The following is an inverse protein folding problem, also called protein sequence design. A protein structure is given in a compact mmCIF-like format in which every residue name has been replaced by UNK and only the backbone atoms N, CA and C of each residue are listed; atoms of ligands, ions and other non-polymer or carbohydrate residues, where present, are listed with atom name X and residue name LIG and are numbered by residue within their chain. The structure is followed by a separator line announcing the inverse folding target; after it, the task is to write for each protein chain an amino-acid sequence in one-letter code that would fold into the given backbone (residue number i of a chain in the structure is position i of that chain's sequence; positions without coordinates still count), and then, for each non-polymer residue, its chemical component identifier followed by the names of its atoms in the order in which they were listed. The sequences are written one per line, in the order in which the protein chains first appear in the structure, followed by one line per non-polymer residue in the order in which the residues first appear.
data_IF_580800643853
#
_entry.id   IF_580800643853
#
_cell.length_a   1.000
_cell.length_b   1.000
_cell.length_c   1.000
_cell.angle_alpha   90.00
_cell.angle_beta   90.00
_cell.angle_gamma   90.00
#
_symmetry.space_group_name_H-M   'P 1'
#
loop_
_entity.id
_entity.type
_entity.pdbx_description
1 polymer ?
#
# COMPACT_ATOMS: atom_id res chain seq x y z
N UNK A 53 -32.56 4.13 -20.86
CA UNK A 53 -32.57 5.07 -21.96
C UNK A 53 -31.30 5.93 -21.71
N UNK A 54 -29.97 5.82 -22.69
CA UNK A 54 -29.29 7.14 -22.77
C UNK A 54 -29.83 7.92 -23.96
N UNK A 55 -29.88 9.12 -23.70
CA UNK A 55 -30.31 10.06 -24.73
C UNK A 55 -30.52 11.45 -24.13
N UNK A 56 -30.85 12.31 -25.04
CA UNK A 56 -31.21 13.71 -24.81
C UNK A 56 -30.47 14.47 -23.78
N UNK A 57 -30.52 14.14 -22.60
CA UNK A 57 -30.35 15.17 -21.61
C UNK A 57 -29.59 14.55 -20.58
N UNK A 58 -28.72 15.43 -20.22
CA UNK A 58 -27.59 15.18 -19.39
C UNK A 58 -27.25 16.45 -18.61
N UNK A 59 -26.99 16.27 -17.43
CA UNK A 59 -26.52 17.37 -16.56
C UNK A 59 -25.21 16.97 -15.88
N UNK A 60 -24.20 17.43 -16.57
CA UNK A 60 -22.88 17.53 -15.99
C UNK A 60 -22.81 18.80 -15.20
N UNK A 61 -23.15 18.61 -13.97
CA UNK A 61 -23.16 19.66 -13.00
C UNK A 61 -21.78 20.19 -12.76
N UNK A 62 -21.78 21.43 -12.30
CA UNK A 62 -20.56 22.12 -11.89
C UNK A 62 -19.93 21.31 -10.85
N UNK A 63 -20.83 20.85 -10.07
CA UNK A 63 -20.48 20.11 -8.94
C UNK A 63 -21.48 19.08 -8.61
N UNK A 64 -20.80 18.02 -8.43
CA UNK A 64 -21.29 16.81 -7.95
C UNK A 64 -20.38 16.42 -6.81
N UNK A 65 -20.97 15.70 -5.92
CA UNK A 65 -20.30 15.21 -4.72
C UNK A 65 -21.18 14.17 -4.05
N UNK A 66 -20.50 13.38 -3.29
CA UNK A 66 -21.13 12.31 -2.47
C UNK A 66 -20.87 12.55 -0.99
N UNK A 67 -21.60 11.73 -0.20
CA UNK A 67 -21.57 11.70 1.29
C UNK A 67 -21.53 10.23 1.80
N UNK A 68 -20.31 9.79 2.10
CA UNK A 68 -20.04 8.44 2.64
C UNK A 68 -19.91 8.55 4.16
N UNK A 69 -20.20 7.49 4.88
CA UNK A 69 -20.15 7.55 6.35
C UNK A 69 -18.91 6.81 6.87
N UNK A 70 -19.25 5.93 7.84
CA UNK A 70 -18.28 5.33 8.73
C UNK A 70 -18.71 3.96 9.09
N UNK A 71 -18.53 3.21 8.16
CA UNK A 71 -18.66 1.82 8.20
C UNK A 71 -18.35 1.29 9.61
N UNK A 72 -19.34 0.83 10.29
CA UNK A 72 -19.14 0.00 11.50
C UNK A 72 -19.22 -1.49 11.07
N UNK A 73 -18.26 -2.50 11.54
CA UNK A 73 -18.03 -3.87 11.02
C UNK A 73 -19.08 -4.92 11.53
N UNK A 74 -19.08 -6.16 10.83
CA UNK A 74 -20.01 -7.43 11.09
C UNK A 74 -19.13 -8.88 10.95
N UNK A 75 -19.61 -10.18 11.56
CA UNK A 75 -18.72 -11.60 11.73
C UNK A 75 -19.49 -13.14 12.04
N UNK A 76 -18.74 -14.56 12.00
CA UNK A 76 -19.39 -16.18 12.09
C UNK A 76 -18.72 -17.54 12.95
N UNK A 77 -19.61 -18.67 13.35
CA UNK A 77 -19.36 -19.94 14.34
C UNK A 77 -17.91 -20.43 14.51
N UNK A 78 -17.62 -21.63 14.09
CA UNK A 78 -16.26 -22.16 14.18
C UNK A 78 -15.94 -22.77 12.85
N UNK A 79 -16.83 -23.68 12.56
CA UNK A 79 -16.81 -24.43 11.35
C UNK A 79 -15.35 -24.60 10.98
N UNK A 80 -14.65 -23.51 11.05
CA UNK A 80 -13.26 -23.52 10.73
C UNK A 80 -12.95 -22.18 10.09
N UNK A 81 -13.45 -21.17 10.74
CA UNK A 81 -13.31 -19.83 10.25
C UNK A 81 -14.26 -18.89 10.94
N UNK A 82 -13.91 -17.67 10.69
CA UNK A 82 -14.38 -16.46 11.31
C UNK A 82 -15.37 -15.67 10.42
N UNK A 83 -14.83 -14.15 9.62
CA UNK A 83 -15.12 -13.38 8.37
C UNK A 83 -14.95 -11.85 8.62
N UNK A 84 -15.28 -11.08 7.59
CA UNK A 84 -15.18 -9.60 7.63
C UNK A 84 -16.02 -8.96 6.52
N UNK A 85 -15.75 -7.66 6.37
CA UNK A 85 -16.38 -6.75 5.39
C UNK A 85 -15.54 -5.46 5.32
N UNK A 86 -15.42 -4.87 4.20
CA UNK A 86 -14.58 -3.66 4.01
C UNK A 86 -14.91 -2.40 4.84
N UNK A 87 -14.13 -1.39 4.45
CA UNK A 87 -14.14 -0.03 4.98
C UNK A 87 -12.72 0.41 5.31
N UNK A 88 -12.07 0.83 4.27
CA UNK A 88 -10.71 1.34 4.31
C UNK A 88 -10.61 2.45 3.28
N UNK A 89 -9.67 3.20 3.38
CA UNK A 89 -9.48 4.27 2.42
C UNK A 89 -8.01 4.35 2.00
N UNK A 90 -7.73 3.52 1.06
CA UNK A 90 -6.35 3.23 0.51
C UNK A 90 -5.32 4.38 -0.16
N UNK A 91 -5.09 5.72 0.26
CA UNK A 91 -4.17 6.91 -0.39
C UNK A 91 -4.79 7.45 -1.71
N UNK A 92 -4.48 8.72 -1.99
CA UNK A 92 -5.04 9.45 -3.15
C UNK A 92 -3.95 10.07 -4.05
N UNK A 93 -4.46 10.66 -5.18
CA UNK A 93 -4.18 10.52 -5.73
C UNK A 93 -3.77 12.00 -5.49
N UNK A 94 -3.29 12.62 -6.56
CA UNK A 94 -2.81 14.02 -6.57
C UNK A 94 -2.61 14.48 -8.04
N UNK A 95 -3.38 15.44 -8.48
CA UNK A 95 -3.31 16.02 -9.83
C UNK A 95 -2.61 15.05 -10.79
N UNK A 96 -2.04 15.66 -11.81
CA UNK A 96 -1.31 14.95 -12.86
C UNK A 96 -1.25 15.82 -14.11
N UNK A 97 -1.63 17.07 -13.93
CA UNK A 97 -1.62 18.06 -15.00
C UNK A 97 -0.49 17.73 -16.02
N UNK A 98 -0.44 16.45 -16.46
CA UNK A 98 0.60 15.91 -17.41
C UNK A 98 -0.04 14.88 -18.45
N UNK A 99 0.70 14.49 -19.56
CA UNK A 99 0.12 13.62 -20.69
C UNK A 99 0.50 12.11 -20.68
N UNK A 100 0.87 11.59 -19.53
CA UNK A 100 1.20 10.17 -19.41
C UNK A 100 0.69 9.64 -18.08
N UNK A 101 -0.22 8.63 -17.79
CA UNK A 101 -0.61 8.56 -16.40
C UNK A 101 0.57 8.44 -15.51
N UNK A 102 0.25 8.00 -14.34
CA UNK A 102 1.19 7.88 -13.26
C UNK A 102 0.41 7.17 -12.14
N UNK A 103 0.99 6.01 -11.77
CA UNK A 103 0.35 5.01 -10.88
C UNK A 103 0.90 4.88 -9.43
N UNK A 104 -0.03 4.50 -8.54
CA UNK A 104 0.25 4.32 -7.09
C UNK A 104 0.11 2.84 -6.69
N UNK A 105 -0.03 1.99 -7.69
CA UNK A 105 -0.17 0.54 -7.47
C UNK A 105 -0.01 0.22 -5.98
N UNK A 106 -1.08 -0.31 -5.39
CA UNK A 106 -1.11 -0.70 -3.97
C UNK A 106 -1.47 -2.19 -3.86
N UNK A 107 -0.70 -2.91 -3.06
CA UNK A 107 -0.80 -4.40 -2.93
C UNK A 107 -1.85 -4.89 -1.94
N UNK A 108 -2.46 -6.02 -2.34
CA UNK A 108 -3.59 -6.64 -1.61
C UNK A 108 -3.26 -8.01 -1.00
N UNK A 109 -3.41 -8.04 0.30
CA UNK A 109 -3.21 -9.26 1.11
C UNK A 109 -3.73 -8.95 2.50
N UNK A 110 -4.34 -9.89 3.19
CA UNK A 110 -4.90 -9.60 4.47
C UNK A 110 -3.99 -8.73 5.30
N UNK A 111 -2.68 -8.84 5.11
CA UNK A 111 -1.73 -8.03 5.94
C UNK A 111 -0.69 -7.34 5.06
N UNK A 112 -0.96 -6.11 4.72
CA UNK A 112 -0.13 -5.28 3.86
C UNK A 112 -0.52 -3.87 4.14
N UNK A 113 -0.34 -3.25 5.29
CA UNK A 113 -1.21 -2.14 5.66
C UNK A 113 -1.45 -1.17 4.57
N UNK A 114 -0.44 -0.94 3.78
CA UNK A 114 -0.58 -0.02 2.67
C UNK A 114 -1.80 -0.41 1.84
N UNK A 115 -2.76 -1.04 2.52
CA UNK A 115 -3.99 -1.51 1.89
C UNK A 115 -4.97 -2.11 2.92
N UNK A 116 -4.71 -1.82 4.17
CA UNK A 116 -5.55 -2.33 5.28
C UNK A 116 -4.90 -1.97 6.62
N UNK A 117 -5.41 -0.90 7.20
CA UNK A 117 -4.93 -0.39 8.49
C UNK A 117 -5.88 -0.81 9.62
N UNK A 118 -6.95 -1.45 9.23
CA UNK A 118 -7.98 -1.93 10.17
C UNK A 118 -8.47 -3.31 9.79
N UNK A 119 -7.60 -4.28 9.99
CA UNK A 119 -7.90 -5.67 9.68
C UNK A 119 -6.58 -6.44 9.65
N UNK A 120 -5.53 -5.67 9.75
CA UNK A 120 -4.17 -6.20 9.80
C UNK A 120 -3.85 -6.37 11.29
N UNK A 121 -4.92 -6.44 12.03
CA UNK A 121 -4.89 -6.54 13.49
C UNK A 121 -5.64 -7.79 13.95
N UNK A 122 -6.15 -8.53 12.99
CA UNK A 122 -6.91 -9.76 13.26
C UNK A 122 -6.50 -10.86 12.29
N UNK A 123 -5.24 -10.81 11.92
CA UNK A 123 -4.63 -11.78 11.03
C UNK A 123 -3.30 -12.19 11.65
N UNK A 124 -3.24 -11.88 12.92
CA UNK A 124 -2.10 -12.21 13.77
C UNK A 124 -2.53 -13.35 14.67
N UNK A 125 -3.62 -13.95 14.24
CA UNK A 125 -4.25 -15.05 14.98
C UNK A 125 -4.76 -16.12 14.01
N UNK A 126 -4.55 -15.88 12.73
CA UNK A 126 -4.96 -16.82 11.66
C UNK A 126 -3.92 -16.83 10.54
N UNK A 127 -4.23 -17.57 9.49
CA UNK A 127 -3.36 -17.66 8.32
C UNK A 127 -4.06 -18.39 7.16
N UNK A 128 -4.65 -17.59 6.31
CA UNK A 128 -5.36 -18.09 5.12
C UNK A 128 -6.64 -17.26 4.93
N UNK A 129 -7.02 -17.11 3.68
CA UNK A 129 -8.22 -16.34 3.32
C UNK A 129 -8.54 -16.30 1.84
N UNK A 130 -9.67 -15.73 1.96
CA UNK A 130 -10.88 -15.71 1.19
C UNK A 130 -11.21 -14.68 0.16
N UNK A 131 -11.72 -13.59 0.67
CA UNK A 131 -12.32 -12.56 -0.16
C UNK A 131 -13.60 -13.17 -0.75
N UNK A 132 -14.65 -12.39 -0.68
CA UNK A 132 -15.95 -12.77 -1.21
C UNK A 132 -16.60 -11.51 -1.73
N UNK A 133 -16.10 -10.41 -1.21
CA UNK A 133 -16.55 -9.06 -1.57
C UNK A 133 -15.39 -8.07 -1.41
N UNK A 134 -15.24 -7.24 -2.42
CA UNK A 134 -14.19 -6.22 -2.44
C UNK A 134 -14.25 -5.42 -3.74
N UNK A 135 -14.48 -4.14 -3.56
CA UNK A 135 -14.57 -3.18 -4.66
C UNK A 135 -14.03 -1.84 -4.19
N UNK A 136 -13.56 -1.06 -5.13
CA UNK A 136 -13.01 0.27 -4.82
C UNK A 136 -13.82 1.34 -5.53
N UNK A 137 -14.25 2.30 -4.76
CA UNK A 137 -15.04 3.40 -5.27
C UNK A 137 -14.22 4.68 -5.28
N UNK A 138 -14.38 5.40 -6.35
CA UNK A 138 -13.82 6.73 -6.43
C UNK A 138 -14.84 7.59 -5.92
N UNK A 139 -14.84 7.63 -4.63
CA UNK A 139 -15.67 8.55 -4.08
C UNK A 139 -15.44 9.67 -5.02
N UNK A 140 -16.29 10.39 -5.10
CA UNK A 140 -16.22 11.62 -5.94
C UNK A 140 -16.35 13.01 -5.19
N UNK A 141 -15.25 13.66 -4.72
CA UNK A 141 -15.34 14.95 -3.92
C UNK A 141 -14.50 16.12 -4.55
N UNK A 142 -14.82 16.47 -5.79
CA UNK A 142 -14.10 17.54 -6.53
C UNK A 142 -14.89 17.97 -7.78
N UNK A 143 -15.25 19.26 -7.89
CA UNK A 143 -16.13 19.76 -8.94
C UNK A 143 -15.67 19.40 -10.32
N UNK A 144 -16.56 19.60 -11.28
CA UNK A 144 -16.34 19.25 -12.69
C UNK A 144 -15.43 20.25 -13.39
N UNK A 145 -15.31 21.41 -12.81
CA UNK A 145 -14.44 22.45 -13.34
C UNK A 145 -13.01 21.88 -13.41
N UNK A 146 -12.93 20.60 -13.12
CA UNK A 146 -11.68 19.83 -13.16
C UNK A 146 -11.96 18.56 -13.98
N UNK A 147 -10.93 17.99 -14.60
CA UNK A 147 -11.14 16.80 -15.44
C UNK A 147 -9.84 16.06 -15.82
N UNK A 148 -10.07 14.94 -16.51
CA UNK A 148 -9.01 14.03 -16.97
C UNK A 148 -9.53 12.59 -16.91
N UNK A 149 -8.86 11.78 -16.11
CA UNK A 149 -9.24 10.35 -15.87
C UNK A 149 -8.61 9.90 -14.55
N UNK A 150 -9.14 8.80 -14.06
CA UNK A 150 -8.66 8.21 -12.82
C UNK A 150 -8.70 6.69 -12.92
N UNK A 151 -7.93 6.17 -13.87
CA UNK A 151 -7.81 4.73 -14.06
C UNK A 151 -7.91 4.06 -12.69
N UNK A 152 -8.34 2.82 -12.69
CA UNK A 152 -8.52 2.06 -11.44
C UNK A 152 -9.06 0.66 -11.76
N UNK A 153 -8.13 -0.28 -11.88
CA UNK A 153 -8.46 -1.69 -12.19
C UNK A 153 -7.37 -2.63 -11.65
N UNK A 154 -7.85 -3.73 -10.99
CA UNK A 154 -6.91 -4.64 -10.30
C UNK A 154 -6.50 -5.77 -11.25
N UNK A 155 -5.32 -6.31 -10.96
CA UNK A 155 -4.73 -7.40 -11.74
C UNK A 155 -4.25 -8.50 -10.80
N UNK A 156 -5.06 -9.55 -10.72
CA UNK A 156 -4.75 -10.70 -9.86
C UNK A 156 -3.27 -10.66 -9.50
N UNK A 157 -2.48 -10.98 -10.51
CA UNK A 157 -1.02 -10.97 -10.39
C UNK A 157 -0.61 -9.61 -9.83
N UNK A 158 -0.90 -9.49 -8.56
CA UNK A 158 -0.72 -8.26 -7.77
C UNK A 158 0.74 -7.76 -7.73
N UNK A 159 1.61 -8.26 -8.58
CA UNK A 159 3.01 -7.80 -8.54
C UNK A 159 3.73 -7.98 -9.88
N UNK A 160 4.25 -6.97 -10.34
CA UNK A 160 4.88 -6.76 -11.65
C UNK A 160 4.85 -5.27 -11.99
N UNK A 161 5.79 -4.75 -12.80
CA UNK A 161 5.83 -3.34 -13.07
C UNK A 161 4.55 -2.86 -13.66
N UNK A 162 4.06 -1.68 -13.25
CA UNK A 162 2.87 -1.14 -13.85
C UNK A 162 3.37 -0.87 -15.17
N UNK A 163 2.75 -0.68 -16.28
CA UNK A 163 3.58 -0.31 -17.31
C UNK A 163 4.06 1.02 -16.96
N UNK A 164 4.40 1.52 -18.04
CA UNK A 164 4.87 2.81 -18.22
C UNK A 164 3.75 3.50 -18.93
N UNK A 165 3.10 2.75 -19.82
CA UNK A 165 2.06 3.35 -20.67
C UNK A 165 0.68 2.69 -20.63
N UNK A 166 -0.21 3.70 -20.74
CA UNK A 166 -1.69 3.66 -20.78
C UNK A 166 -2.21 2.42 -21.46
N UNK A 167 -2.33 2.52 -22.76
CA UNK A 167 -2.78 1.40 -23.57
C UNK A 167 -2.46 0.14 -22.79
N UNK A 168 -1.24 0.14 -22.28
CA UNK A 168 -0.72 -0.95 -21.45
C UNK A 168 -1.67 -1.17 -20.28
N UNK A 169 -2.05 -0.06 -19.70
CA UNK A 169 -2.99 -0.02 -18.57
C UNK A 169 -4.40 -0.31 -19.07
N UNK A 170 -4.74 0.34 -20.15
CA UNK A 170 -6.06 0.31 -20.80
C UNK A 170 -6.24 -1.00 -21.56
N UNK A 171 -5.51 -2.00 -21.14
CA UNK A 171 -5.56 -3.33 -21.78
C UNK A 171 -5.66 -4.42 -20.72
N UNK A 172 -5.47 -3.98 -19.48
CA UNK A 172 -5.54 -4.86 -18.31
C UNK A 172 -6.87 -4.63 -17.57
N UNK A 173 -7.69 -5.65 -17.71
CA UNK A 173 -9.05 -5.58 -17.14
C UNK A 173 -9.16 -4.38 -16.19
N UNK A 174 -9.81 -4.64 -15.06
CA UNK A 174 -10.10 -3.61 -14.05
C UNK A 174 -11.21 -2.76 -14.63
N UNK A 175 -10.77 -2.02 -15.65
CA UNK A 175 -11.66 -1.29 -16.55
C UNK A 175 -12.02 0.00 -16.21
N UNK A 176 -11.66 0.55 -15.23
CA UNK A 176 -12.61 1.51 -15.12
C UNK A 176 -12.18 2.69 -14.42
N UNK A 177 -11.96 3.57 -15.34
CA UNK A 177 -11.61 4.93 -15.13
C UNK A 177 -12.70 5.77 -15.80
N UNK A 178 -12.78 6.62 -15.21
CA UNK A 178 -13.72 7.68 -15.51
C UNK A 178 -13.07 9.01 -15.18
N UNK A 179 -13.86 10.04 -15.31
CA UNK A 179 -13.41 11.39 -14.98
C UNK A 179 -13.37 11.55 -13.48
N UNK A 180 -12.64 12.52 -12.98
CA UNK A 180 -12.65 12.87 -11.57
C UNK A 180 -13.96 13.54 -11.00
N UNK A 181 -14.89 14.14 -11.79
CA UNK A 181 -16.12 14.89 -11.24
C UNK A 181 -17.35 13.99 -11.03
N UNK A 182 -17.12 12.71 -11.12
CA UNK A 182 -18.18 11.71 -10.98
C UNK A 182 -17.80 10.66 -9.93
N UNK A 183 -18.78 9.83 -9.63
CA UNK A 183 -18.62 8.75 -8.64
C UNK A 183 -18.69 7.39 -9.34
N UNK A 184 -17.57 6.71 -9.32
CA UNK A 184 -17.44 5.38 -9.93
C UNK A 184 -17.13 4.34 -8.86
N UNK A 185 -17.29 3.14 -9.24
CA UNK A 185 -16.98 1.95 -8.45
C UNK A 185 -16.13 0.99 -9.29
N UNK A 186 -15.55 0.04 -8.60
CA UNK A 186 -14.70 -0.97 -9.22
C UNK A 186 -14.92 -2.30 -8.49
N UNK A 187 -14.92 -3.36 -9.26
CA UNK A 187 -15.14 -4.69 -8.73
C UNK A 187 -14.22 -5.70 -9.42
N UNK A 188 -14.06 -6.85 -8.62
CA UNK A 188 -13.04 -7.85 -8.97
C UNK A 188 -13.57 -9.26 -8.87
N UNK A 189 -13.41 -10.13 -9.90
CA UNK A 189 -13.77 -11.51 -9.78
C UNK A 189 -12.86 -12.21 -8.79
N UNK A 190 -13.40 -12.50 -7.60
CA UNK A 190 -12.62 -13.16 -6.51
C UNK A 190 -12.76 -14.66 -6.55
N UNK A 191 -11.63 -15.29 -6.24
CA UNK A 191 -11.59 -16.72 -6.24
C UNK A 191 -11.86 -17.32 -4.92
N UNK A 192 -11.45 -18.54 -5.03
CA UNK A 192 -11.80 -19.48 -4.08
C UNK A 192 -10.73 -20.51 -3.70
N UNK A 193 -9.56 -20.05 -3.36
CA UNK A 193 -8.48 -20.94 -2.90
C UNK A 193 -7.97 -20.43 -1.56
N UNK A 194 -7.71 -21.37 -0.67
CA UNK A 194 -7.22 -21.09 0.70
C UNK A 194 -5.77 -20.58 0.65
N UNK A 195 -5.63 -19.29 0.37
CA UNK A 195 -4.31 -18.65 0.28
C UNK A 195 -3.86 -18.16 1.66
N UNK A 196 -2.54 -18.05 1.80
CA UNK A 196 -1.88 -17.68 3.07
C UNK A 196 -1.36 -16.24 3.01
N UNK A 197 -1.41 -15.60 4.15
CA UNK A 197 -0.91 -14.23 4.31
C UNK A 197 0.59 -14.33 4.56
N UNK A 198 1.25 -13.20 4.64
CA UNK A 198 2.70 -13.17 4.78
C UNK A 198 3.19 -12.83 6.20
N UNK A 199 3.62 -13.88 6.91
CA UNK A 199 4.32 -13.69 8.19
C UNK A 199 5.76 -13.60 7.74
N UNK A 200 5.71 -13.01 6.54
CA UNK A 200 6.83 -12.74 5.64
C UNK A 200 6.30 -12.78 4.18
N UNK A 201 7.30 -12.73 3.70
CA UNK A 201 8.13 -13.12 2.52
C UNK A 201 7.81 -14.41 1.71
N UNK A 202 7.75 -14.77 1.73
CA UNK A 202 7.69 -15.36 0.37
C UNK A 202 8.10 -14.72 -0.99
N UNK A 203 7.14 -15.15 -1.87
CA UNK A 203 6.98 -14.95 -3.34
C UNK A 203 5.79 -14.02 -3.62
N UNK A 204 5.71 -12.72 -4.24
CA UNK A 204 4.43 -12.01 -4.38
C UNK A 204 3.55 -12.64 -5.40
N UNK A 205 3.05 -13.82 -5.16
CA UNK A 205 2.13 -14.43 -6.14
C UNK A 205 1.36 -15.63 -5.59
N UNK A 206 2.00 -16.36 -4.70
CA UNK A 206 1.37 -17.55 -4.12
C UNK A 206 0.73 -17.22 -2.76
N UNK A 207 0.97 -15.99 -2.31
CA UNK A 207 0.50 -15.54 -0.98
C UNK A 207 -0.62 -14.49 -1.05
N UNK A 208 -0.72 -13.80 -2.16
CA UNK A 208 -1.75 -12.75 -2.34
C UNK A 208 -2.16 -12.65 -3.81
N UNK A 209 -3.43 -12.37 -4.03
CA UNK A 209 -3.98 -12.23 -5.39
C UNK A 209 -3.01 -11.41 -6.24
N UNK A 210 -3.13 -10.09 -6.14
CA UNK A 210 -2.26 -9.13 -6.89
C UNK A 210 -2.53 -7.70 -6.39
N UNK A 211 -1.60 -6.76 -6.66
CA UNK A 211 -1.83 -5.34 -6.22
C UNK A 211 -2.88 -4.70 -7.07
N UNK A 212 -3.32 -3.59 -6.53
CA UNK A 212 -4.28 -2.73 -7.17
C UNK A 212 -3.47 -1.65 -7.87
N UNK A 213 -4.16 -0.85 -8.64
CA UNK A 213 -3.54 0.22 -9.41
C UNK A 213 -4.43 1.46 -9.40
N UNK A 214 -3.91 2.53 -9.73
CA UNK A 214 -4.68 3.77 -9.92
C UNK A 214 -3.83 4.83 -10.58
N UNK A 215 -4.34 5.32 -11.65
CA UNK A 215 -3.71 6.39 -12.35
C UNK A 215 -4.77 7.42 -12.59
N UNK A 216 -4.27 8.54 -12.93
CA UNK A 216 -5.07 9.68 -13.26
C UNK A 216 -4.20 10.60 -14.08
N UNK A 217 -4.71 10.94 -15.24
CA UNK A 217 -4.05 11.87 -16.14
C UNK A 217 -5.02 13.00 -16.48
N UNK A 218 -4.59 14.19 -16.15
CA UNK A 218 -5.36 15.43 -16.35
C UNK A 218 -4.42 16.62 -16.22
N UNK A 219 -5.01 17.82 -16.24
CA UNK A 219 -4.22 19.08 -16.17
C UNK A 219 -5.01 20.23 -15.52
N UNK A 220 -6.32 20.18 -15.70
CA UNK A 220 -7.24 21.14 -15.03
C UNK A 220 -7.08 20.83 -13.55
N UNK A 221 -7.24 21.76 -12.65
CA UNK A 221 -6.58 21.69 -11.34
C UNK A 221 -7.52 21.20 -10.23
N UNK A 222 -6.85 20.17 -9.42
CA UNK A 222 -7.62 19.77 -8.24
C UNK A 222 -6.93 18.61 -7.51
N UNK A 223 -7.51 18.33 -6.37
CA UNK A 223 -7.12 17.22 -5.50
C UNK A 223 -8.26 16.18 -5.59
N UNK A 224 -8.34 15.65 -6.81
CA UNK A 224 -9.36 14.68 -7.27
C UNK A 224 -10.27 14.14 -6.14
N UNK A 225 -10.04 12.90 -5.74
CA UNK A 225 -10.89 12.24 -4.71
C UNK A 225 -10.15 11.16 -3.89
N UNK A 226 -10.98 10.23 -3.39
CA UNK A 226 -10.54 9.12 -2.51
C UNK A 226 -11.32 7.82 -2.79
N UNK A 227 -10.75 6.72 -2.31
CA UNK A 227 -11.32 5.36 -2.47
C UNK A 227 -11.03 4.47 -1.24
N UNK A 228 -11.65 3.31 -1.26
CA UNK A 228 -11.47 2.28 -0.22
C UNK A 228 -11.50 0.89 -0.87
N UNK A 229 -11.95 -0.06 -0.08
CA UNK A 229 -12.03 -1.46 -0.52
C UNK A 229 -13.20 -2.19 0.14
N UNK A 230 -14.24 -2.38 -0.66
CA UNK A 230 -15.44 -3.11 -0.24
C UNK A 230 -15.06 -4.59 -0.22
N UNK A 231 -15.16 -5.20 0.94
CA UNK A 231 -14.76 -6.61 1.06
C UNK A 231 -15.43 -7.34 2.21
N UNK A 232 -15.17 -8.65 2.15
CA UNK A 232 -15.64 -9.67 3.09
C UNK A 232 -14.67 -10.85 2.99
N UNK A 233 -13.97 -11.10 4.08
CA UNK A 233 -12.90 -12.11 4.12
C UNK A 233 -13.25 -13.35 4.95
N UNK A 234 -12.39 -14.33 4.72
CA UNK A 234 -12.40 -15.65 5.38
C UNK A 234 -10.99 -15.94 5.90
N UNK A 235 -10.89 -16.00 7.21
CA UNK A 235 -9.60 -16.22 7.89
C UNK A 235 -9.58 -17.62 8.57
N UNK A 236 -9.31 -18.71 7.79
CA UNK A 236 -9.28 -20.07 8.43
C UNK A 236 -8.08 -20.24 9.32
N UNK A 237 -8.01 -21.47 9.77
CA UNK A 237 -6.97 -21.97 10.64
C UNK A 237 -6.64 -20.98 11.74
N UNK A 238 -6.85 -21.44 12.95
CA UNK A 238 -6.55 -20.67 14.15
C UNK A 238 -5.03 -20.73 14.41
N UNK A 239 -4.43 -19.55 14.36
CA UNK A 239 -3.00 -19.36 14.66
C UNK A 239 -2.88 -18.35 15.81
N UNK A 240 -2.12 -17.28 15.59
CA UNK A 240 -1.97 -16.19 16.60
C UNK A 240 -0.50 -15.85 16.89
N UNK A 241 -0.14 -14.60 16.56
CA UNK A 241 1.23 -14.08 16.77
C UNK A 241 1.51 -12.89 15.83
N UNK A 242 2.75 -12.41 15.90
CA UNK A 242 3.24 -11.35 15.02
C UNK A 242 3.55 -10.02 15.74
N UNK A 243 4.00 -9.08 14.92
CA UNK A 243 4.36 -7.69 15.32
C UNK A 243 5.11 -7.00 14.17
N UNK A 244 6.31 -6.38 14.39
CA UNK A 244 7.14 -5.82 13.32
C UNK A 244 8.34 -6.64 12.84
N UNK A 245 7.71 -5.42 13.08
CA UNK A 245 8.44 -5.88 11.90
C UNK A 245 9.96 -5.78 12.10
N UNK A 246 10.56 -6.96 12.04
CA UNK A 246 12.01 -7.15 12.20
C UNK A 246 12.55 -7.74 10.88
N UNK A 247 13.55 -7.10 10.28
CA UNK A 247 14.08 -7.56 8.96
C UNK A 247 15.60 -7.40 8.81
N UNK A 248 16.29 -8.51 8.99
CA UNK A 248 17.75 -8.58 8.99
C UNK A 248 18.38 -8.94 7.63
N UNK A 249 19.55 -8.36 7.38
CA UNK A 249 20.36 -8.71 6.20
C UNK A 249 21.45 -9.72 6.65
N UNK A 250 21.54 -10.81 5.93
CA UNK A 250 22.59 -11.82 6.12
C UNK A 250 23.67 -11.71 5.00
N UNK A 251 24.72 -10.97 5.25
CA UNK A 251 25.91 -10.83 4.33
C UNK A 251 25.72 -11.32 2.87
N UNK A 252 25.00 -12.42 2.71
CA UNK A 252 24.72 -13.01 1.38
C UNK A 252 23.41 -12.45 0.84
N UNK A 253 22.53 -12.26 1.76
CA UNK A 253 21.14 -11.86 1.53
C UNK A 253 20.61 -11.09 2.74
N UNK A 254 19.34 -10.81 2.68
CA UNK A 254 18.64 -10.09 3.73
C UNK A 254 17.79 -11.06 4.57
N UNK A 255 16.56 -10.66 4.73
CA UNK A 255 15.63 -11.26 5.72
C UNK A 255 14.53 -10.14 6.11
N UNK A 256 12.83 -9.93 5.14
CA UNK A 256 11.78 -9.06 5.63
C UNK A 256 10.66 -9.92 6.13
N UNK A 257 11.00 -10.95 6.52
CA UNK A 257 10.20 -12.17 6.54
C UNK A 257 9.27 -12.20 7.76
N UNK A 258 8.78 -11.04 8.17
CA UNK A 258 7.87 -10.97 9.33
C UNK A 258 7.08 -9.63 9.42
N UNK A 259 6.21 -9.38 8.41
CA UNK A 259 5.20 -8.32 8.22
C UNK A 259 5.87 -6.98 7.86
N UNK A 260 5.38 -6.39 6.77
CA UNK A 260 5.93 -5.12 6.21
C UNK A 260 5.12 -3.80 6.46
N UNK A 261 6.44 -2.79 6.24
CA UNK A 261 5.74 -1.62 5.69
C UNK A 261 6.63 -0.88 4.70
N UNK A 262 7.89 -1.25 4.70
CA UNK A 262 8.91 -0.60 3.85
C UNK A 262 9.72 -1.64 3.05
N UNK A 263 10.17 -1.18 1.88
CA UNK A 263 11.07 -1.96 1.01
C UNK A 263 12.41 -1.23 0.99
N UNK A 264 13.44 -1.99 1.22
CA UNK A 264 14.78 -1.43 1.30
C UNK A 264 15.59 -1.69 0.04
N UNK A 265 15.52 -0.71 -0.85
CA UNK A 265 16.34 -0.71 -2.06
C UNK A 265 17.49 0.22 -1.84
N UNK A 266 18.43 0.04 -2.69
CA UNK A 266 19.60 0.86 -2.71
C UNK A 266 19.80 1.30 -4.14
N UNK A 267 20.28 2.44 -4.22
CA UNK A 267 20.79 3.02 -5.46
C UNK A 267 22.32 3.07 -5.39
N UNK A 268 22.85 2.36 -6.49
CA UNK A 268 24.30 2.16 -6.60
C UNK A 268 25.01 3.49 -6.47
N UNK A 269 26.24 3.40 -6.09
CA UNK A 269 26.98 4.58 -5.70
C UNK A 269 26.47 4.75 -4.32
N UNK A 270 27.25 3.84 -3.61
CA UNK A 270 26.44 3.60 -2.43
C UNK A 270 26.25 4.96 -1.67
N UNK A 271 25.00 5.08 -1.55
CA UNK A 271 24.05 6.06 -1.10
C UNK A 271 23.02 5.01 -1.10
N UNK A 272 22.00 5.03 -0.34
CA UNK A 272 21.21 3.80 -0.29
C UNK A 272 19.72 4.09 -0.34
N UNK A 273 18.96 3.19 0.24
CA UNK A 273 17.49 3.32 0.28
C UNK A 273 16.93 2.73 1.57
N UNK A 274 16.09 3.54 2.21
CA UNK A 274 15.31 3.06 3.36
C UNK A 274 13.83 3.57 3.31
N UNK A 275 12.93 2.61 2.84
CA UNK A 275 11.49 2.89 2.46
C UNK A 275 10.43 2.20 3.38
N UNK A 276 8.99 2.75 2.57
CA UNK A 276 7.63 2.47 3.01
C UNK A 276 6.71 1.94 1.88
N UNK A 277 5.73 1.19 2.39
CA UNK A 277 4.67 0.51 1.62
C UNK A 277 3.33 0.78 2.32
N UNK A 278 3.47 1.33 3.52
CA UNK A 278 2.35 1.70 4.41
C UNK A 278 2.41 3.20 4.72
N UNK A 279 1.37 3.69 5.39
CA UNK A 279 1.23 5.13 5.75
C UNK A 279 0.70 5.32 7.22
N UNK A 280 1.35 6.32 7.93
CA UNK A 280 1.06 6.75 9.37
C UNK A 280 2.37 7.26 10.11
N UNK A 281 2.30 7.63 11.43
CA UNK A 281 3.52 8.03 12.26
C UNK A 281 4.11 6.72 12.82
N UNK A 282 5.46 6.54 12.80
CA UNK A 282 6.00 5.22 13.18
C UNK A 282 7.06 5.38 14.26
N UNK A 283 7.53 4.24 14.70
CA UNK A 283 8.59 4.15 15.70
C UNK A 283 9.59 3.14 15.25
N UNK A 284 10.61 3.72 14.70
CA UNK A 284 11.70 2.98 14.21
C UNK A 284 12.57 2.69 15.29
N UNK A 285 13.02 1.93 15.02
CA UNK A 285 13.99 1.44 16.01
C UNK A 285 14.92 0.44 15.35
N UNK A 286 16.25 0.67 15.39
CA UNK A 286 17.10 -0.36 14.75
C UNK A 286 18.50 -0.09 14.13
N UNK A 287 18.84 -1.46 13.59
CA UNK A 287 19.91 -2.00 12.69
C UNK A 287 21.27 -1.51 13.18
N UNK A 288 22.67 -2.03 12.35
CA UNK A 288 23.93 -1.63 13.00
C UNK A 288 25.11 -2.51 12.47
N UNK A 289 26.30 -2.14 12.99
CA UNK A 289 27.69 -2.77 12.85
C UNK A 289 28.77 -1.71 12.47
N UNK A 290 29.11 -1.59 11.16
CA UNK A 290 30.09 -0.59 10.65
C UNK A 290 29.33 0.74 10.40
N UNK A 291 29.29 1.57 11.47
CA UNK A 291 28.58 2.89 11.49
C UNK A 291 29.29 3.88 10.59
N UNK A 292 28.87 3.80 9.36
CA UNK A 292 29.58 4.51 8.34
C UNK A 292 29.11 5.90 8.19
N UNK A 293 28.69 6.00 6.96
CA UNK A 293 28.20 7.16 6.27
C UNK A 293 27.03 7.76 7.01
N UNK A 294 26.19 7.22 6.92
CA UNK A 294 25.46 8.10 7.81
C UNK A 294 24.39 7.38 8.42
N UNK A 295 23.33 7.78 8.13
CA UNK A 295 22.41 7.10 8.80
C UNK A 295 21.54 8.03 9.34
N UNK A 296 20.55 7.51 8.97
CA UNK A 296 19.36 8.03 9.12
C UNK A 296 19.47 9.51 8.91
N UNK A 297 19.51 9.42 7.50
CA UNK A 297 19.00 10.62 6.83
C UNK A 297 17.59 10.29 6.32
N UNK A 298 16.96 11.32 5.79
CA UNK A 298 15.61 11.21 5.21
C UNK A 298 15.46 12.24 4.09
N UNK A 299 14.43 12.03 3.28
CA UNK A 299 14.18 12.91 2.12
C UNK A 299 12.68 13.21 1.98
N UNK A 300 11.69 12.23 1.44
CA UNK A 300 10.23 12.41 1.25
C UNK A 300 9.53 11.86 2.47
N UNK A 301 9.83 12.64 3.48
CA UNK A 301 9.53 12.32 4.82
C UNK A 301 8.94 13.37 5.72
N UNK A 302 8.42 12.73 6.75
CA UNK A 302 7.76 13.34 7.89
C UNK A 302 8.63 13.12 9.13
N UNK A 303 8.58 14.12 9.91
CA UNK A 303 9.29 14.24 11.18
C UNK A 303 10.13 12.97 11.34
N UNK A 304 11.36 12.69 11.87
CA UNK A 304 12.64 11.97 12.02
C UNK A 304 13.15 12.07 13.41
N UNK A 305 13.28 11.06 13.85
CA UNK A 305 13.87 11.15 15.19
C UNK A 305 14.94 10.07 15.30
N UNK A 306 16.10 10.63 15.42
CA UNK A 306 17.31 9.83 15.55
C UNK A 306 18.05 10.21 16.79
N UNK A 307 18.14 9.18 17.54
CA UNK A 307 18.85 9.15 18.78
C UNK A 307 19.74 7.94 18.69
N UNK A 308 20.74 8.07 17.79
CA UNK A 308 21.79 7.07 17.66
C UNK A 308 23.16 7.75 17.57
N UNK A 309 24.13 6.95 17.21
CA UNK A 309 25.52 7.41 17.05
C UNK A 309 25.67 8.06 15.66
N UNK A 310 26.09 7.09 14.97
CA UNK A 310 26.34 6.78 13.61
C UNK A 310 26.34 5.34 13.98
N UNK A 311 27.45 4.99 14.61
CA UNK A 311 27.51 3.70 15.31
C UNK A 311 28.74 2.87 14.96
N UNK A 312 29.33 2.91 13.99
CA UNK A 312 30.33 1.90 13.61
C UNK A 312 30.40 0.82 14.69
N UNK A 313 29.22 0.04 14.68
CA UNK A 313 28.75 -1.10 15.58
C UNK A 313 27.57 -0.51 16.43
N UNK A 314 27.01 0.73 16.27
CA UNK A 314 25.92 1.05 17.28
C UNK A 314 24.43 0.56 17.15
N UNK A 315 23.58 1.50 17.69
CA UNK A 315 22.09 1.43 17.84
C UNK A 315 21.42 2.75 17.45
N UNK A 316 19.92 2.57 16.89
CA UNK A 316 19.32 3.81 16.40
C UNK A 316 17.80 3.74 16.48
N UNK A 317 17.17 4.85 16.12
CA UNK A 317 15.75 5.13 16.40
C UNK A 317 15.30 6.38 15.65
N UNK A 318 14.04 6.38 15.32
CA UNK A 318 13.40 7.50 14.61
C UNK A 318 11.89 7.30 14.60
N UNK A 319 11.23 8.38 14.41
CA UNK A 319 9.79 8.45 14.32
C UNK A 319 9.52 9.15 13.02
N UNK A 320 8.95 8.66 12.15
CA UNK A 320 8.44 9.12 10.84
C UNK A 320 7.01 9.72 11.05
N UNK A 321 6.48 10.38 10.04
CA UNK A 321 5.07 10.91 9.98
C UNK A 321 4.84 11.17 8.54
N UNK A 322 4.20 10.05 8.05
CA UNK A 322 4.47 10.19 6.63
C UNK A 322 3.44 10.99 5.93
N UNK A 323 3.70 10.91 4.69
CA UNK A 323 2.98 11.51 3.66
C UNK A 323 2.54 10.37 2.84
N UNK A 324 2.30 10.62 1.65
CA UNK A 324 1.60 9.61 0.97
C UNK A 324 2.47 8.60 0.39
N UNK A 325 2.01 7.50 0.94
CA UNK A 325 2.54 6.25 0.72
C UNK A 325 3.84 6.46 0.08
N UNK A 326 4.53 5.39 0.33
CA UNK A 326 5.90 5.17 -0.09
C UNK A 326 6.69 6.44 0.13
N UNK A 327 6.97 7.30 1.33
CA UNK A 327 8.04 8.30 1.58
C UNK A 327 9.32 7.53 2.02
N UNK A 328 10.52 8.03 1.64
CA UNK A 328 11.79 7.26 1.89
C UNK A 328 12.81 7.92 2.87
N UNK A 329 13.73 7.06 3.58
CA UNK A 329 14.81 7.45 4.49
C UNK A 329 16.00 6.52 4.28
N UNK A 330 17.21 7.02 4.54
CA UNK A 330 18.39 6.22 4.19
C UNK A 330 19.64 6.47 5.02
N UNK A 331 20.47 5.44 4.90
CA UNK A 331 21.82 5.35 5.45
C UNK A 331 22.77 5.50 4.26
N UNK A 332 23.83 5.31 4.90
CA UNK A 332 25.05 5.46 4.10
C UNK A 332 26.18 4.61 4.69
N UNK A 333 26.41 3.54 4.03
CA UNK A 333 27.44 2.54 4.31
C UNK A 333 27.69 1.72 3.06
N UNK A 334 28.94 1.34 2.96
CA UNK A 334 29.47 0.82 1.74
C UNK A 334 28.89 -0.36 1.05
N UNK A 335 29.40 0.00 -0.09
CA UNK A 335 29.45 -0.48 -1.44
C UNK A 335 28.59 -1.60 -1.84
N UNK A 336 28.73 -2.76 -0.64
CA UNK A 336 27.83 -3.65 -1.36
C UNK A 336 27.10 -4.60 -0.42
N UNK A 337 26.07 -4.00 0.13
CA UNK A 337 24.97 -4.66 0.88
C UNK A 337 25.21 -5.27 2.28
N UNK A 338 26.03 -6.24 2.66
CA UNK A 338 25.99 -6.69 4.08
C UNK A 338 26.22 -5.58 5.11
N UNK A 339 25.63 -5.87 6.30
CA UNK A 339 25.44 -4.89 7.39
C UNK A 339 25.26 -5.45 8.81
N UNK A 340 23.98 -5.37 9.15
CA UNK A 340 23.39 -5.80 10.43
C UNK A 340 21.88 -5.99 10.24
N UNK A 341 20.98 -5.33 11.08
CA UNK A 341 19.59 -5.77 11.28
C UNK A 341 18.74 -4.56 11.67
N UNK A 342 17.45 -4.79 11.70
CA UNK A 342 16.48 -3.75 12.03
C UNK A 342 15.09 -4.36 12.28
N UNK A 343 14.23 -3.55 12.80
CA UNK A 343 12.83 -3.83 13.12
C UNK A 343 12.03 -2.53 13.04
N UNK A 344 10.97 -2.58 12.24
CA UNK A 344 10.08 -1.43 12.05
C UNK A 344 8.65 -1.78 12.51
N UNK A 345 8.32 -1.19 13.68
CA UNK A 345 6.97 -1.25 14.30
C UNK A 345 6.18 -0.06 13.73
N UNK A 346 4.89 -0.25 13.49
CA UNK A 346 4.04 0.82 12.90
C UNK A 346 3.80 1.94 13.91
N UNK A 347 3.10 1.59 14.94
CA UNK A 347 2.70 2.48 16.01
C UNK A 347 1.33 3.09 15.70
#
# INVERSE_FOLDING_TARGET
MENDPRVRKFASDGAQWAIKWQKKGWSTLTSRQKQTARAAMGIKLSPVAQPVQKVTRLSAPVALAYREVSTQPRVSTARDGITRSGSELITTLKKNTDTEPKYTTAVLNPSEPGTFNQLIKEAAQYEKYRFTSLRFRYSPMSPSTTGGKVALAFDRDAAKPPPNDLASLYNIEGCVSSVPWTGFILTVPTDSTDRFVADGISDPKLVDFGKLIMATYGQGAAQLGEVRVEYTVQLKNRTGSTSAQIGDFAGVKDGPRLVSWSKTKGTAGWEHDCHFLGTGNFSLTLFYEKAPVSGLENADASDFSVLGEAAAGSVQWAGVKVAERGQGVKMVTTEEQPKGKWQALRI
#
